data_IF_989847589938
#
_entry.id   IF_989847589938
#
_cell.length_a   1.000
_cell.length_b   1.000
_cell.length_c   1.000
_cell.angle_alpha   90.00
_cell.angle_beta   90.00
_cell.angle_gamma   90.00
#
_symmetry.space_group_name_H-M   'P 1'
#
loop_
_entity.id
_entity.type
_entity.pdbx_description
1 polymer ?
#
# COMPACT_ATOMS: atom_id res chain seq x y z
N UNK A 1 -12.31 9.10 -5.29
CA UNK A 1 -13.63 8.04 -4.53
C UNK A 1 -12.44 8.84 -3.04
N UNK A 2 -12.03 10.44 -2.99
CA UNK A 2 -11.77 10.86 -1.46
C UNK A 2 -12.39 12.33 -1.48
N UNK A 3 -13.72 12.50 -2.13
CA UNK A 3 -14.13 13.73 -2.65
C UNK A 3 -15.12 14.22 -1.90
N UNK A 4 -15.30 13.54 -0.55
CA UNK A 4 -16.16 13.88 0.65
C UNK A 4 -15.64 13.87 1.93
N UNK A 5 -14.49 14.30 2.62
CA UNK A 5 -14.20 13.81 3.37
C UNK A 5 -13.91 15.65 4.02
N UNK A 6 -14.73 16.34 4.76
CA UNK A 6 -14.78 17.56 5.05
C UNK A 6 -14.00 17.69 6.70
N UNK A 7 -13.23 18.52 7.17
CA UNK A 7 -12.55 19.40 8.00
C UNK A 7 -13.20 18.79 9.31
N UNK A 8 -12.54 17.84 9.69
CA UNK A 8 -12.45 18.13 11.29
C UNK A 8 -11.25 17.12 11.89
N UNK A 9 -9.99 17.57 10.96
CA UNK A 9 -8.14 17.40 12.04
C UNK A 9 -7.74 18.42 12.31
N UNK A 10 -8.37 19.07 13.28
CA UNK A 10 -7.71 20.30 14.17
C UNK A 10 -6.30 19.86 14.67
N UNK A 11 -5.75 19.03 14.04
CA UNK A 11 -4.26 18.58 14.12
C UNK A 11 -3.83 17.96 13.37
N UNK A 12 -3.72 18.61 12.03
CA UNK A 12 -3.02 18.19 10.56
C UNK A 12 -1.22 18.27 11.07
N UNK A 13 -0.84 16.98 10.88
CA UNK A 13 0.91 16.86 10.64
C UNK A 13 0.57 17.72 9.41
N UNK A 14 1.44 18.46 9.45
CA UNK A 14 1.59 19.10 7.96
C UNK A 14 2.51 18.34 6.77
N UNK A 15 1.83 17.97 5.64
CA UNK A 15 2.11 16.75 4.99
C UNK A 15 3.97 16.93 4.61
N UNK A 16 4.30 18.16 5.03
CA UNK A 16 5.76 18.38 4.89
C UNK A 16 6.63 18.07 5.90
N UNK A 17 5.52 17.34 7.06
CA UNK A 17 6.39 16.44 8.06
C UNK A 17 6.21 15.26 8.24
N UNK A 18 5.58 14.79 6.63
CA UNK A 18 6.03 13.27 6.75
C UNK A 18 6.78 12.88 6.33
N UNK A 19 7.44 12.08 6.82
CA UNK A 19 8.79 11.29 6.34
C UNK A 19 8.14 9.44 5.83
N UNK A 20 8.08 9.56 5.02
CA UNK A 20 7.72 8.23 4.11
C UNK A 20 8.79 7.07 4.61
N UNK A 21 10.04 7.17 4.87
CA UNK A 21 10.72 6.41 5.79
C UNK A 21 10.29 5.30 7.00
N UNK A 22 9.14 6.67 8.05
CA UNK A 22 8.82 5.88 9.26
C UNK A 22 8.12 4.42 8.90
N UNK A 23 7.82 4.75 7.46
CA UNK A 23 6.68 3.74 6.85
C UNK A 23 7.30 2.38 6.58
N UNK A 24 8.65 2.33 6.21
CA UNK A 24 9.44 1.30 6.14
C UNK A 24 9.93 0.87 6.67
N UNK A 25 9.98 -0.45 6.70
CA UNK A 25 11.16 -1.46 7.70
C UNK A 25 12.76 -1.29 7.69
N UNK A 26 13.48 -1.24 8.83
CA UNK A 26 14.99 -0.73 8.54
C UNK A 26 16.29 -1.82 7.63
N UNK A 27 14.97 -3.01 7.43
CA UNK A 27 15.45 -4.08 6.25
C UNK A 27 15.55 -4.19 5.22
N UNK A 28 15.90 -4.05 3.91
CA UNK A 28 14.62 -3.76 2.71
C UNK A 28 14.84 -5.64 2.41
N UNK A 29 14.78 -6.24 2.59
CA UNK A 29 14.27 -8.29 2.52
C UNK A 29 13.27 -7.35 1.30
N UNK A 30 13.19 -8.24 -0.06
CA UNK A 30 11.81 -8.27 -1.21
C UNK A 30 11.79 -9.04 -1.99
N UNK A 31 10.32 -9.22 -2.10
CA UNK A 31 10.06 -10.09 -3.35
C UNK A 31 9.90 -9.04 -4.46
N UNK A 32 10.53 -9.84 -5.47
CA UNK A 32 10.29 -8.78 -7.08
C UNK A 32 9.82 -9.53 -7.98
N UNK A 33 8.50 -8.87 -8.89
CA UNK A 33 8.18 -9.90 -10.35
C UNK A 33 7.29 -8.27 -10.62
N UNK A 34 7.25 -8.93 -12.17
CA UNK A 34 6.55 -8.02 -13.16
C UNK A 34 5.16 -8.20 -13.29
N UNK A 35 4.45 -7.25 -13.60
CA UNK A 35 2.69 -6.82 -12.92
C UNK A 35 2.26 -5.96 -13.65
N UNK A 36 1.05 -5.42 -13.52
CA UNK A 36 -0.19 -4.65 -13.55
C UNK A 36 -0.30 -3.39 -12.32
N UNK A 37 -0.38 -2.26 -12.75
CA UNK A 37 -1.28 -1.26 -12.01
C UNK A 37 -2.79 -2.57 -11.32
N UNK A 38 -3.07 -2.37 -9.95
CA UNK A 38 -3.83 -3.04 -9.45
C UNK A 38 -5.11 -1.68 -9.15
N UNK A 39 -5.36 -0.33 -10.82
CA UNK A 39 -6.21 0.15 -10.39
C UNK A 39 -6.40 0.54 -12.07
N UNK A 40 -7.87 0.43 -12.65
CA UNK A 40 -8.01 1.16 -14.12
C UNK A 40 -7.12 2.07 -14.18
N UNK A 41 -6.14 2.16 -15.57
CA UNK A 41 -6.39 1.57 -16.89
C UNK A 41 -5.99 0.30 -16.70
N UNK A 42 -5.33 -0.24 -15.26
CA UNK A 42 -4.50 -1.53 -14.96
C UNK A 42 -3.20 -1.85 -15.81
N UNK A 43 -2.55 -0.92 -16.24
CA UNK A 43 -1.67 -0.40 -17.43
C UNK A 43 -0.32 -2.21 -16.74
N UNK A 44 0.07 -2.47 -17.84
CA UNK A 44 1.28 -3.44 -17.65
C UNK A 44 2.51 -3.00 -17.25
N UNK A 45 3.10 -4.30 -17.48
CA UNK A 45 5.27 -3.88 -17.32
C UNK A 45 5.44 -2.76 -16.21
N UNK A 46 4.65 -3.14 -14.93
CA UNK A 46 5.24 -2.64 -13.64
C UNK A 46 6.05 -3.33 -12.96
N UNK A 47 6.78 -3.10 -12.50
CA UNK A 47 7.94 -3.17 -11.56
C UNK A 47 7.41 -3.55 -10.37
N UNK A 48 7.09 -4.73 -9.32
CA UNK A 48 6.22 -5.13 -8.17
C UNK A 48 7.77 -5.24 -7.11
N UNK A 49 7.88 -4.48 -6.10
CA UNK A 49 8.83 -4.48 -4.41
C UNK A 49 7.77 -4.91 -3.89
N UNK A 50 7.74 -6.19 -3.07
CA UNK A 50 7.00 -6.17 -2.30
C UNK A 50 7.82 -6.70 -0.80
N UNK A 51 8.04 -5.67 0.02
CA UNK A 51 8.50 -5.88 1.34
C UNK A 51 8.05 -6.83 2.08
N UNK A 52 9.05 -7.62 2.44
CA UNK A 52 9.04 -9.31 3.26
C UNK A 52 8.69 -8.78 4.49
N UNK A 53 9.31 -7.91 5.32
CA UNK A 53 9.16 -7.16 6.74
C UNK A 53 7.84 -6.49 6.92
N UNK A 54 6.72 -6.44 7.19
CA UNK A 54 5.66 -5.65 7.39
C UNK A 54 5.60 -4.99 8.39
N UNK A 55 5.44 -3.56 7.91
CA UNK A 55 5.25 -1.90 8.92
C UNK A 55 3.86 -2.93 9.61
N UNK A 56 4.06 -1.86 11.21
CA UNK A 56 2.82 -2.48 11.85
C UNK A 56 2.06 -1.16 11.95
N UNK A 57 0.52 -1.32 12.84
CA UNK A 57 -0.11 -0.34 12.86
C UNK A 57 -1.22 -0.78 14.00
N UNK A 58 -1.74 -0.01 14.75
CA UNK A 58 -2.40 -0.53 16.05
C UNK A 58 -3.68 -0.63 15.44
N UNK A 59 -5.14 -1.19 16.07
CA UNK A 59 -5.62 -1.92 15.61
C UNK A 59 -7.01 -0.56 15.66
N UNK A 60 -6.99 0.27 16.41
CA UNK A 60 -7.34 1.54 16.17
C UNK A 60 -7.21 2.18 15.16
N UNK A 61 -5.86 2.48 14.60
CA UNK A 61 -4.87 3.03 12.95
C UNK A 61 -5.91 2.29 12.12
N UNK A 62 -6.11 0.69 12.08
CA UNK A 62 -6.66 -0.33 11.21
C UNK A 62 -7.90 0.05 10.70
N UNK A 63 -8.70 0.34 11.89
CA UNK A 63 -9.63 0.46 12.19
C UNK A 63 -10.44 2.24 10.96
N UNK A 64 -9.98 2.77 11.87
CA UNK A 64 -10.04 4.23 10.97
C UNK A 64 -10.06 4.16 9.42
N UNK A 65 -8.86 3.13 9.13
CA UNK A 65 -8.71 3.00 7.43
C UNK A 65 -9.48 2.24 6.94
N UNK A 66 -10.13 1.34 7.16
CA UNK A 66 -11.39 0.49 6.93
C UNK A 66 -12.54 1.67 7.08
N UNK A 67 -13.00 2.28 7.92
CA UNK A 67 -14.29 3.09 7.89
C UNK A 67 -14.53 3.92 6.74
N UNK A 68 -12.95 5.06 6.69
CA UNK A 68 -12.67 6.06 5.27
C UNK A 68 -12.99 5.51 4.31
N UNK A 69 -12.08 4.21 3.96
CA UNK A 69 -12.04 3.66 2.56
C UNK A 69 -13.06 2.52 2.33
N UNK A 70 -14.20 2.79 2.79
CA UNK A 70 -15.06 1.51 2.72
C UNK A 70 -14.83 -0.05 2.65
N UNK A 71 -14.03 -0.76 3.79
CA UNK A 71 -13.83 -2.19 3.58
C UNK A 71 -13.87 -2.48 1.96
N UNK A 72 -12.81 -3.29 1.36
CA UNK A 72 -13.09 -4.23 0.19
C UNK A 72 -12.14 -3.08 -0.91
N UNK A 73 -11.02 -1.82 -0.62
CA UNK A 73 -10.64 -1.37 -1.75
C UNK A 73 -9.27 -2.47 -2.41
N UNK A 74 -9.03 -3.33 -2.09
CA UNK A 74 -8.45 -4.65 -2.58
C UNK A 74 -8.68 -5.30 -3.98
N UNK A 75 -8.28 -5.55 -4.85
CA UNK A 75 -8.56 -5.83 -6.08
C UNK A 75 -7.93 -7.14 -5.47
N UNK A 76 -9.17 -8.18 -6.56
CA UNK A 76 -8.84 -9.88 -6.38
C UNK A 76 -7.30 -10.40 -6.84
N UNK A 77 -6.75 -11.14 -6.47
CA UNK A 77 -5.76 -12.11 -6.45
C UNK A 77 -5.97 -12.44 -8.19
N UNK A 78 -5.01 -12.60 -8.87
CA UNK A 78 -5.33 -13.01 -10.47
C UNK A 78 -3.57 -13.59 -10.78
N UNK A 79 -4.14 -14.56 -11.30
CA UNK A 79 -3.41 -15.83 -11.97
C UNK A 79 -1.84 -15.23 -11.93
N UNK A 80 -1.32 -16.38 -11.92
CA UNK A 80 0.14 -16.32 -11.90
C UNK A 80 0.80 -16.26 -13.12
N UNK A 81 0.02 -17.03 -14.08
CA UNK A 81 0.81 -17.22 -15.53
C UNK A 81 1.98 -17.36 -15.88
N UNK A 82 2.97 -18.35 -14.81
CA UNK A 82 4.09 -18.83 -15.02
C UNK A 82 5.11 -17.16 -14.73
N UNK A 83 4.19 -16.18 -14.17
CA UNK A 83 5.56 -14.65 -14.08
C UNK A 83 6.50 -15.48 -12.65
N UNK A 84 7.74 -15.67 -13.01
CA UNK A 84 9.06 -15.34 -11.80
C UNK A 84 9.02 -14.33 -11.15
N UNK A 85 9.19 -14.88 -9.89
CA UNK A 85 8.81 -14.18 -8.37
C UNK A 85 10.80 -14.25 -7.84
N UNK A 86 11.21 -12.93 -7.86
CA UNK A 86 12.46 -13.31 -7.60
C UNK A 86 12.64 -12.82 -5.82
N UNK A 87 13.44 -13.65 -5.11
CA UNK A 87 13.63 -12.90 -3.64
C UNK A 87 15.14 -12.04 -3.58
N UNK A 88 15.34 -10.72 -2.88
CA UNK A 88 16.01 -10.52 -2.50
C UNK A 88 16.22 -10.19 -1.07
N UNK A 89 17.38 -10.86 -0.64
CA UNK A 89 17.72 -10.52 0.88
C UNK A 89 18.68 -9.24 1.45
#
# INVERSE_FOLDING_TARGET
>A
MLANYSTEINNQMPLEKLNAKMLLPTKYRFYSLKGNLTTPPCTENVQWIILDNPATASAEQIKKLRELFHNNNARTLQDSNNREITFTK
#
